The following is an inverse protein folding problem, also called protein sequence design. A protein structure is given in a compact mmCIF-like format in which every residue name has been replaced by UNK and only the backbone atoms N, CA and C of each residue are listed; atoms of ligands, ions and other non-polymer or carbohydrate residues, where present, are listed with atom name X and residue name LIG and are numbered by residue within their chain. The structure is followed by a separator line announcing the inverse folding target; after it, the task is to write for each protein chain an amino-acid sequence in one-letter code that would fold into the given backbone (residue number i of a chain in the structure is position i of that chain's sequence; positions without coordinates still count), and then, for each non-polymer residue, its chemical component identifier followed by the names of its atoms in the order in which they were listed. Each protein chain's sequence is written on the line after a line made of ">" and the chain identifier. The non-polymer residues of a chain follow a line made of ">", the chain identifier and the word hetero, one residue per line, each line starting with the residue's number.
data_IF_305136376872
#
_entry.id   IF_305136376872
#
_cell.length_a   1.000
_cell.length_b   1.000
_cell.length_c   1.000
_cell.angle_alpha   90.00
_cell.angle_beta   90.00
_cell.angle_gamma   90.00
#
_symmetry.space_group_name_H-M   'P 1'
#
loop_
_entity.id
_entity.type
_entity.pdbx_description
1 polymer ?
#
# COMPACT_ATOMS: atom_id res chain seq x y z
N UNK A 1 -18.46 23.39 -7.50
CA UNK A 1 -19.13 22.23 -8.88
C UNK A 1 -18.30 23.67 -9.78
N UNK A 2 -17.48 22.87 -11.08
CA UNK A 2 -16.43 23.44 -11.58
C UNK A 2 -17.17 23.04 -13.03
N UNK A 3 -17.01 24.16 -13.99
CA UNK A 3 -18.01 24.09 -15.45
C UNK A 3 -16.89 24.61 -16.60
N UNK A 4 -16.72 24.34 -17.62
CA UNK A 4 -16.42 24.61 -18.99
C UNK A 4 -17.17 25.03 -19.93
N UNK A 5 -17.09 25.64 -20.33
CA UNK A 5 -17.35 26.45 -22.08
C UNK A 5 -16.18 25.87 -22.89
N UNK A 6 -16.88 25.39 -24.60
CA UNK A 6 -16.43 25.51 -25.40
C UNK A 6 -16.56 26.45 -26.39
N UNK A 7 -17.41 27.11 -26.09
CA UNK A 7 -18.23 28.51 -27.07
C UNK A 7 -17.74 29.68 -26.64
N UNK A 8 -17.22 30.04 -25.48
CA UNK A 8 -16.71 31.40 -25.40
C UNK A 8 -17.81 31.59 -24.31
N UNK A 9 -18.84 30.65 -23.33
CA UNK A 9 -19.77 31.48 -22.24
C UNK A 9 -21.43 31.05 -23.18
N UNK A 10 -21.77 30.73 -23.97
CA UNK A 10 -22.89 30.57 -24.45
C UNK A 10 -23.78 29.41 -23.87
N UNK A 11 -22.40 28.20 -24.08
CA UNK A 11 -22.96 27.36 -23.10
C UNK A 11 -22.15 26.34 -22.09
N UNK A 12 -22.81 26.47 -21.01
CA UNK A 12 -21.53 25.47 -19.65
C UNK A 12 -21.99 23.95 -19.92
N UNK A 13 -21.01 23.11 -19.55
CA UNK A 13 -21.21 21.97 -19.64
C UNK A 13 -20.07 21.99 -18.02
N UNK A 14 -20.78 20.73 -17.10
CA UNK A 14 -20.05 20.37 -15.82
C UNK A 14 -19.13 19.62 -16.37
N UNK A 15 -18.09 20.07 -15.68
CA UNK A 15 -16.52 19.41 -16.38
C UNK A 15 -16.26 17.63 -16.13
N UNK A 16 -17.38 17.14 -15.29
CA UNK A 16 -17.52 15.84 -15.01
C UNK A 16 -18.77 15.13 -16.61
N UNK A 17 -19.13 16.00 -17.14
CA UNK A 17 -20.32 14.91 -18.16
C UNK A 17 -19.55 14.69 -19.05
N UNK A 18 -17.99 15.05 -19.20
CA UNK A 18 -17.43 14.12 -20.44
C UNK A 18 -16.38 13.41 -20.02
N UNK A 19 -16.21 12.77 -18.51
CA UNK A 19 -15.67 11.85 -18.11
C UNK A 19 -15.85 10.48 -18.13
N UNK A 20 -15.24 9.57 -18.66
CA UNK A 20 -15.74 7.98 -18.27
C UNK A 20 -15.15 7.90 -17.31
N UNK A 21 -15.88 7.93 -16.25
CA UNK A 21 -14.97 6.96 -14.64
C UNK A 21 -15.12 5.77 -14.98
N UNK A 22 -13.92 4.91 -14.47
CA UNK A 22 -13.65 3.84 -14.42
C UNK A 22 -14.44 3.02 -13.29
N UNK A 23 -15.43 2.78 -13.25
CA UNK A 23 -16.43 2.05 -12.55
C UNK A 23 -15.73 0.87 -11.93
N UNK A 24 -15.01 0.70 -11.79
CA UNK A 24 -13.84 -0.50 -11.14
C UNK A 24 -12.89 0.69 -10.06
N UNK A 25 -12.33 1.36 -10.63
CA UNK A 25 -11.92 2.36 -9.78
C UNK A 25 -12.88 3.35 -8.98
N UNK A 26 -13.95 3.84 -8.95
CA UNK A 26 -14.87 4.16 -7.99
C UNK A 26 -15.54 2.97 -7.25
N UNK A 27 -15.36 2.14 -7.47
CA UNK A 27 -16.11 0.48 -6.84
C UNK A 27 -14.65 0.69 -5.54
N UNK A 28 -13.42 0.54 -5.71
CA UNK A 28 -12.38 0.63 -5.50
C UNK A 28 -12.13 1.76 -4.00
N UNK A 29 -12.54 3.07 -4.93
CA UNK A 29 -12.58 4.01 -3.55
C UNK A 29 -13.57 4.21 -3.01
N UNK A 30 -14.52 3.88 -3.38
CA UNK A 30 -15.82 3.48 -2.09
C UNK A 30 -15.56 2.32 -1.35
N UNK A 31 -14.98 0.93 -1.79
CA UNK A 31 -14.54 -0.28 -0.44
C UNK A 31 -13.86 0.27 0.11
N UNK A 32 -12.37 1.05 -0.15
CA UNK A 32 -11.45 1.94 0.34
C UNK A 32 -12.21 2.79 2.03
N UNK A 33 -12.74 3.58 0.84
CA UNK A 33 -13.29 4.82 2.18
C UNK A 33 -12.34 5.28 3.11
N UNK A 34 -12.81 5.03 4.11
CA UNK A 34 -12.27 5.79 5.50
C UNK A 34 -10.70 5.58 5.95
N UNK A 35 -10.61 4.16 4.99
CA UNK A 35 -9.02 3.26 5.14
C UNK A 35 -7.95 4.73 4.54
N UNK A 36 -8.18 5.13 3.00
CA UNK A 36 -7.41 6.01 2.68
C UNK A 36 -7.65 7.13 3.13
N UNK A 37 -8.36 7.80 4.09
CA UNK A 37 -8.15 8.85 4.87
C UNK A 37 -7.68 8.95 7.11
N UNK A 38 -7.07 7.24 7.13
CA UNK A 38 -6.56 6.78 8.27
C UNK A 38 -5.49 7.49 8.73
N UNK A 39 -4.71 7.48 7.48
CA UNK A 39 -3.25 8.64 8.39
C UNK A 39 -3.42 9.89 8.75
N UNK A 40 -4.56 10.53 8.05
CA UNK A 40 -4.98 11.72 8.04
C UNK A 40 -6.13 12.37 9.50
N UNK A 41 -6.75 11.29 9.82
CA UNK A 41 -7.72 11.00 11.38
C UNK A 41 -6.48 10.66 12.88
N UNK A 42 -5.64 10.08 12.18
CA UNK A 42 -4.91 9.33 13.12
C UNK A 42 -4.38 10.48 14.00
N UNK A 43 -4.16 12.04 14.05
CA UNK A 43 -3.71 12.89 14.95
C UNK A 43 -2.03 12.78 14.72
N UNK A 44 -1.50 11.67 14.02
CA UNK A 44 0.14 12.35 13.94
C UNK A 44 0.95 12.99 13.01
N UNK A 45 1.82 13.50 13.76
CA UNK A 45 2.86 14.44 13.26
C UNK A 45 3.00 14.60 11.72
N UNK A 46 2.57 15.55 11.29
CA UNK A 46 2.76 16.23 10.07
C UNK A 46 4.17 15.77 9.11
N UNK A 47 5.03 16.10 10.07
CA UNK A 47 6.11 15.89 9.32
C UNK A 47 5.97 14.62 9.01
N UNK A 48 5.47 13.59 9.44
CA UNK A 48 5.70 12.00 8.68
C UNK A 48 4.91 12.12 7.44
N UNK A 49 3.99 12.79 6.91
CA UNK A 49 2.90 13.11 6.03
C UNK A 49 3.93 12.77 4.86
N UNK A 50 5.04 13.58 4.55
CA UNK A 50 6.07 13.60 3.32
C UNK A 50 6.33 11.71 2.89
N UNK A 51 6.51 11.01 3.86
CA UNK A 51 6.74 9.57 3.99
C UNK A 51 6.11 8.97 3.74
N UNK A 52 4.62 8.92 4.49
CA UNK A 52 3.90 7.95 4.63
C UNK A 52 2.63 8.20 3.74
N UNK A 53 2.03 9.30 3.05
CA UNK A 53 1.61 9.69 2.38
C UNK A 53 1.91 9.51 0.79
N UNK A 54 3.31 8.73 0.68
CA UNK A 54 3.87 8.52 -0.68
C UNK A 54 3.77 6.95 -0.77
N UNK A 55 4.27 6.48 -1.98
CA UNK A 55 4.58 4.83 -1.94
C UNK A 55 5.87 4.85 -2.15
N UNK A 56 6.45 5.49 -1.43
CA UNK A 56 8.47 5.45 -2.43
C UNK A 56 9.37 4.24 -1.25
N UNK A 57 8.39 4.43 -0.44
CA UNK A 57 9.02 3.59 0.90
C UNK A 57 8.28 1.98 0.77
N UNK A 58 7.21 1.63 -0.07
CA UNK A 58 7.09 0.25 -0.92
C UNK A 58 7.56 0.02 -2.02
N UNK A 59 7.39 1.25 -3.22
CA UNK A 59 7.67 0.93 -4.21
C UNK A 59 9.72 0.60 -4.77
N UNK A 60 10.24 1.25 -4.03
CA UNK A 60 11.81 1.00 -4.33
C UNK A 60 12.22 -0.04 -3.35
N UNK A 61 12.01 -0.79 -2.49
CA UNK A 61 12.10 -2.18 -2.10
C UNK A 61 11.47 -3.24 -3.59
N UNK A 62 10.19 -3.08 -3.86
CA UNK A 62 9.96 -4.15 -4.65
C UNK A 62 10.48 -3.87 -6.42
N UNK A 63 10.52 -2.87 -6.66
CA UNK A 63 11.50 -2.49 -7.77
C UNK A 63 12.67 -3.40 -8.09
N UNK A 64 13.10 -3.32 -6.43
CA UNK A 64 14.98 -3.48 -6.80
C UNK A 64 14.84 -5.04 -6.57
N UNK A 65 13.58 -5.86 -5.71
CA UNK A 65 13.33 -7.26 -5.77
C UNK A 65 13.05 -7.58 -7.05
N UNK A 66 12.00 -7.13 -7.86
CA UNK A 66 11.50 -7.71 -9.20
C UNK A 66 12.65 -7.81 -9.98
N UNK A 67 13.82 -6.59 -9.88
CA UNK A 67 15.21 -6.83 -10.85
C UNK A 67 15.61 -7.74 -10.78
N UNK A 68 16.30 -8.11 -9.04
CA UNK A 68 16.68 -9.35 -8.90
C UNK A 68 16.22 -10.73 -8.75
N UNK A 69 14.76 -10.90 -8.55
CA UNK A 69 14.28 -12.22 -9.20
C UNK A 69 14.10 -11.93 -10.62
N UNK A 70 14.13 -11.37 -11.43
CA UNK A 70 13.58 -11.30 -13.06
C UNK A 70 13.83 -12.19 -13.81
N UNK A 71 15.18 -13.20 -13.41
CA UNK A 71 16.02 -14.15 -13.96
C UNK A 71 15.16 -15.77 -13.54
N UNK A 72 14.50 -15.42 -12.45
CA UNK A 72 14.35 -16.82 -11.83
C UNK A 72 12.54 -17.35 -12.38
N UNK A 73 12.63 -17.78 -13.55
CA UNK A 73 11.75 -17.97 -14.22
C UNK A 73 10.54 -19.59 -13.42
N UNK A 74 11.36 -20.41 -12.90
CA UNK A 74 10.63 -21.84 -12.30
C UNK A 74 10.81 -21.68 -10.63
N UNK A 75 9.32 -21.33 -10.41
CA UNK A 75 8.94 -21.13 -8.86
C UNK A 75 8.51 -22.96 -8.51
N UNK A 76 8.64 -23.57 -7.60
CA UNK A 76 8.21 -24.24 -7.23
C UNK A 76 7.74 -24.48 -5.43
N UNK A 77 6.19 -24.89 -5.48
CA UNK A 77 5.72 -24.72 -4.03
C UNK A 77 5.52 -26.01 -3.03
N UNK A 78 6.73 -26.80 -3.69
CA UNK A 78 7.63 -27.81 -2.64
C UNK A 78 9.08 -27.44 -2.40
N UNK A 79 9.07 -26.53 -2.21
CA UNK A 79 10.19 -25.50 -1.57
C UNK A 79 10.31 -24.45 -1.43
N UNK A 80 11.20 -23.86 -0.44
CA UNK A 80 11.15 -22.78 0.33
C UNK A 80 11.90 -21.54 -0.37
N UNK A 81 12.15 -22.09 -1.84
CA UNK A 81 13.08 -21.51 -2.41
C UNK A 81 12.59 -20.09 -3.04
N UNK A 82 10.96 -19.59 -2.81
CA UNK A 82 10.13 -18.59 -3.05
C UNK A 82 10.68 -17.20 -1.62
N UNK A 83 10.94 -17.94 -0.55
CA UNK A 83 11.16 -17.08 0.83
C UNK A 83 12.52 -16.95 0.31
N UNK A 84 13.38 -17.98 0.37
CA UNK A 84 14.82 -17.55 0.18
C UNK A 84 15.43 -16.57 -1.02
N UNK A 85 14.75 -16.52 -2.26
CA UNK A 85 15.22 -15.40 -2.99
C UNK A 85 14.39 -14.01 -2.89
N UNK A 86 13.13 -14.12 -1.84
CA UNK A 86 12.75 -12.67 -1.58
C UNK A 86 13.55 -12.46 -0.61
N UNK A 87 14.12 -13.29 0.41
CA UNK A 87 15.01 -12.67 1.39
C UNK A 87 16.45 -12.01 1.16
N UNK A 88 17.23 -13.10 -0.10
CA UNK A 88 18.07 -12.32 -0.99
C UNK A 88 17.94 -11.04 -1.21
N UNK A 89 16.46 -11.09 -2.04
CA UNK A 89 16.45 -9.94 -2.60
C UNK A 89 16.57 -8.24 -2.08
N UNK A 90 15.59 -8.51 -0.84
CA UNK A 90 15.62 -7.51 0.13
C UNK A 90 16.59 -7.02 0.84
N UNK A 91 17.44 -8.41 1.23
CA UNK A 91 18.81 -8.13 2.36
C UNK A 91 19.92 -6.95 0.72
N UNK A 92 19.22 -7.54 -0.34
CA UNK A 92 20.43 -6.82 -1.61
C UNK A 92 19.70 -5.50 -1.43
N UNK A 93 18.60 -5.49 -1.22
CA UNK A 93 17.60 -4.11 -1.07
C UNK A 93 17.60 -2.70 -0.29
N UNK A 94 18.72 -3.47 0.64
CA UNK A 94 18.22 -3.00 1.99
C UNK A 94 19.87 -2.01 2.24
N UNK A 95 20.56 -2.44 1.28
CA UNK A 95 21.85 -1.95 1.62
C UNK A 95 21.93 -0.09 1.09
N UNK A 96 20.55 -0.03 0.29
CA UNK A 96 20.37 0.99 -0.43
C UNK A 96 19.11 2.05 0.39
N UNK A 97 19.10 1.03 1.15
CA UNK A 97 17.76 2.41 2.33
C UNK A 97 18.34 3.51 2.74
N UNK A 98 17.53 4.40 3.07
CA UNK A 98 17.91 5.37 3.91
C UNK A 98 17.24 5.73 4.76
N UNK A 99 17.51 6.43 6.10
CA UNK A 99 16.27 6.21 7.36
C UNK A 99 15.17 7.51 6.70
N UNK A 100 14.39 6.63 7.50
CA UNK A 100 13.22 7.55 6.89
C UNK A 100 13.35 9.39 7.23
N UNK A 101 12.78 10.32 6.67
CA UNK A 101 12.93 11.37 6.93
C UNK A 101 11.97 11.54 8.89
N UNK A 102 12.51 12.44 9.74
CA UNK A 102 11.96 12.78 10.62
C UNK A 102 11.11 11.52 11.25
N UNK A 103 12.10 10.12 11.01
CA UNK A 103 12.04 9.12 12.30
C UNK A 103 12.12 8.89 13.77
N UNK A 104 12.05 10.09 14.39
CA UNK A 104 11.94 10.44 15.83
C UNK A 104 10.43 10.82 16.25
N UNK A 105 9.39 10.80 15.06
CA UNK A 105 8.13 11.26 15.05
C UNK A 105 7.62 9.75 15.44
N UNK A 106 8.37 8.75 14.85
CA UNK A 106 7.74 7.34 14.39
C UNK A 106 7.48 6.93 15.74
N UNK A 107 7.99 7.04 16.76
CA UNK A 107 7.40 6.83 18.41
C UNK A 107 6.15 7.05 19.18
N UNK A 108 6.01 8.67 18.76
CA UNK A 108 5.01 9.22 18.48
C UNK A 108 4.10 8.26 18.12
N UNK A 109 3.81 8.19 16.55
CA UNK A 109 2.90 7.22 16.25
C UNK A 109 2.42 6.07 16.45
N UNK A 110 3.64 5.16 17.14
CA UNK A 110 3.55 4.08 17.67
C UNK A 110 2.73 4.27 18.93
N UNK A 111 2.77 5.05 19.82
CA UNK A 111 1.83 5.71 20.67
C UNK A 111 0.55 5.60 20.59
N UNK A 112 0.00 6.25 19.75
CA UNK A 112 -1.18 6.17 19.12
C UNK A 112 -1.32 5.16 18.81
N UNK A 113 -0.94 4.63 17.59
CA UNK A 113 -1.64 3.55 16.77
C UNK A 113 -1.86 2.45 18.49
N UNK A 114 -0.99 2.41 19.80
CA UNK A 114 -1.47 1.45 20.61
C UNK A 114 -2.56 1.79 21.46
N UNK A 115 -2.83 2.62 21.47
CA UNK A 115 -3.99 3.38 22.18
C UNK A 115 -5.12 3.20 21.17
N UNK A 116 -5.07 3.02 20.20
CA UNK A 116 -6.29 2.93 19.05
C UNK A 116 -6.40 0.90 19.47
N UNK A 117 -5.18 0.22 19.84
CA UNK A 117 -5.48 -1.27 19.09
C UNK A 117 -5.38 -1.62 20.98
N UNK A 118 -6.26 -2.60 21.22
CA UNK A 118 -6.43 -3.90 22.62
C UNK A 118 -4.96 -3.69 23.23
N UNK A 119 -5.01 -4.31 24.13
CA UNK A 119 -3.57 -4.31 24.44
C UNK A 119 -3.19 -6.10 24.29
N UNK A 120 -2.18 -6.25 23.62
CA UNK A 120 -1.78 -7.25 23.35
C UNK A 120 -2.01 -8.73 24.08
N UNK A 121 -2.52 -9.79 23.81
CA UNK A 121 -2.72 -10.95 25.04
C UNK A 121 -1.35 -11.30 25.58
N UNK A 122 -1.31 -11.38 26.66
CA UNK A 122 -0.68 -12.01 27.56
C UNK A 122 0.27 -13.22 27.16
N UNK A 123 1.68 -12.79 27.51
CA UNK A 123 2.48 -14.11 27.05
C UNK A 123 2.23 -15.41 27.01
N UNK A 124 1.36 -15.85 25.80
CA UNK A 124 0.97 -17.37 26.73
C UNK A 124 -0.43 -17.68 25.11
N UNK A 125 -0.72 -16.69 25.06
CA UNK A 125 -1.61 -16.97 23.93
C UNK A 125 -1.54 -16.16 22.42
N UNK A 126 -0.71 -17.49 21.20
CA UNK A 126 -0.14 -16.73 20.36
C UNK A 126 -1.53 -16.26 19.55
N UNK A 127 -1.06 -14.74 19.35
CA UNK A 127 -1.54 -13.78 18.39
C UNK A 127 -1.76 -15.08 16.74
N UNK A 128 -2.96 -15.51 16.68
CA UNK A 128 -3.11 -16.13 15.09
C UNK A 128 -3.05 -15.01 14.50
N UNK A 129 -2.69 -14.53 13.81
CA UNK A 129 -3.18 -13.82 12.79
C UNK A 129 -4.49 -14.15 12.02
N UNK A 130 -5.40 -13.38 12.37
CA UNK A 130 -6.15 -13.29 11.44
C UNK A 130 -6.34 -12.67 10.11
N UNK A 131 -5.74 -13.25 9.65
CA UNK A 131 -5.50 -13.24 7.89
C UNK A 131 -6.88 -13.83 7.39
N UNK A 132 -7.84 -12.91 7.36
CA UNK A 132 -8.92 -12.86 7.04
C UNK A 132 -8.76 -12.04 5.75
N UNK A 133 -9.12 -12.55 4.51
CA UNK A 133 -8.40 -11.56 3.10
C UNK A 133 -7.01 -11.64 2.94
N UNK A 134 -6.73 -13.05 2.79
CA UNK A 134 -6.11 -13.47 1.48
C UNK A 134 -6.42 -14.98 0.99
N UNK A 135 -7.56 -15.20 1.10
CA UNK A 135 -7.52 -16.45 0.45
C UNK A 135 -8.34 -16.18 -0.74
N UNK A 136 -7.67 -15.53 -2.25
CA UNK A 136 -7.24 -15.66 -3.19
C UNK A 136 -7.06 -16.80 -3.54
N UNK A 137 -7.57 -17.83 -3.72
CA UNK A 137 -7.77 -19.28 -4.71
C UNK A 137 -6.70 -18.81 -6.08
N UNK A 138 -5.81 -19.19 -6.42
CA UNK A 138 -4.94 -19.18 -7.42
C UNK A 138 -5.51 -18.59 -8.22
N UNK A 139 -5.20 -17.40 -9.24
CA UNK A 139 -5.41 -17.29 -10.54
C UNK A 139 -4.41 -18.28 -11.09
N UNK A 140 -4.94 -19.59 -11.66
CA UNK A 140 -4.41 -20.60 -12.16
C UNK A 140 -5.06 -20.41 -13.88
N UNK A 141 -4.36 -19.29 -14.41
CA UNK A 141 -4.20 -19.92 -15.64
C UNK A 141 -3.15 -18.89 -16.19
N UNK A 142 -1.88 -19.01 -15.99
CA UNK A 142 -0.75 -18.36 -16.93
C UNK A 142 -0.55 -19.35 -18.28
N UNK A 143 -0.79 -19.32 -19.11
CA UNK A 143 -0.38 -19.99 -19.98
C UNK A 143 0.70 -18.71 -21.10
N UNK A 144 2.05 -19.40 -21.36
CA UNK A 144 3.39 -18.86 -21.79
C UNK A 144 2.66 -17.92 -22.63
#
# INVERSE_FOLDING_TARGET
>A
MIWKTSDGGESWTALSSGIHTNAQALASLEEAGDELLAVHGLGAPGTLNTTLLNTNCIENPFRNVRAKTRRVSRWRTDTNMASKWLAYALLEAERGFRRINHCKDMKQLAEILQSFSPPPPEEGEKATPSLSIVDQKPATNYKP
#
